data_IF_850277455897
#
_entry.id   IF_850277455897
#
_cell.length_a   1.000
_cell.length_b   1.000
_cell.length_c   1.000
_cell.angle_alpha   90.00
_cell.angle_beta   90.00
_cell.angle_gamma   90.00
#
_symmetry.space_group_name_H-M   'P 1'
#
loop_
_entity.id
_entity.type
_entity.pdbx_description
1 polymer ?
#
# COMPACT_ATOMS: atom_id res chain seq x y z
N UNK A 1 -75.27 -5.63 19.13
CA UNK A 1 -73.93 -6.73 19.88
C UNK A 1 -73.05 -6.67 18.87
N UNK A 2 -72.60 -5.96 17.55
CA UNK A 2 -71.84 -6.58 16.86
C UNK A 2 -70.68 -4.73 16.65
N UNK A 3 -70.50 -4.18 17.32
CA UNK A 3 -69.30 -3.09 17.74
C UNK A 3 -68.69 -3.05 18.28
N UNK A 4 -69.08 -4.39 19.26
CA UNK A 4 -67.60 -4.44 20.53
C UNK A 4 -67.01 -5.77 20.06
N UNK A 5 -66.79 -6.44 18.94
CA UNK A 5 -65.95 -7.13 18.52
C UNK A 5 -64.59 -6.84 17.75
N UNK A 6 -65.32 -6.05 16.78
CA UNK A 6 -64.25 -5.19 16.06
C UNK A 6 -62.76 -4.40 16.70
N UNK A 7 -62.65 -4.09 18.04
CA UNK A 7 -61.97 -3.28 18.87
C UNK A 7 -60.68 -4.40 19.22
N UNK A 8 -61.57 -5.31 19.31
CA UNK A 8 -60.50 -6.85 20.02
C UNK A 8 -59.87 -7.43 18.91
N UNK A 9 -60.29 -7.48 17.76
CA UNK A 9 -59.31 -8.00 16.71
C UNK A 9 -57.84 -6.96 15.86
N UNK A 10 -58.39 -5.65 16.26
CA UNK A 10 -57.45 -5.22 15.94
C UNK A 10 -55.93 -4.56 17.20
N UNK A 11 -56.28 -5.05 18.26
CA UNK A 11 -55.32 -5.31 19.39
C UNK A 11 -54.42 -6.31 19.07
N UNK A 12 -55.20 -7.51 18.64
CA UNK A 12 -54.42 -8.72 18.87
C UNK A 12 -53.30 -8.85 17.30
N UNK A 13 -53.81 -7.80 16.27
CA UNK A 13 -52.79 -7.80 15.52
C UNK A 13 -51.47 -6.91 15.51
N UNK A 14 -51.83 -5.70 16.50
CA UNK A 14 -50.91 -4.97 17.04
C UNK A 14 -49.43 -5.89 17.68
N UNK A 15 -50.39 -6.65 18.52
CA UNK A 15 -49.07 -7.54 19.24
C UNK A 15 -48.33 -8.38 18.87
N UNK A 16 -48.77 -8.95 17.92
CA UNK A 16 -48.65 -10.31 17.09
C UNK A 16 -46.97 -9.15 16.46
N UNK A 17 -47.10 -8.11 15.84
CA UNK A 17 -45.65 -7.07 15.05
C UNK A 17 -44.72 -7.07 16.39
N UNK A 18 -44.85 -7.03 17.78
CA UNK A 18 -44.03 -6.71 18.11
C UNK A 18 -43.16 -7.65 18.85
N UNK A 19 -44.05 -9.36 19.27
CA UNK A 19 -43.11 -10.62 19.03
C UNK A 19 -42.39 -11.06 18.17
N UNK A 20 -42.66 -10.61 17.22
CA UNK A 20 -41.53 -11.63 16.25
C UNK A 20 -40.66 -10.61 15.76
N UNK A 21 -40.35 -9.56 16.09
CA UNK A 21 -39.13 -8.90 16.13
C UNK A 21 -37.83 -8.81 16.41
N UNK A 22 -37.55 -10.04 17.48
CA UNK A 22 -36.12 -10.31 18.29
C UNK A 22 -36.23 -12.15 17.88
N UNK A 23 -35.58 -12.36 16.76
CA UNK A 23 -34.87 -13.64 16.18
C UNK A 23 -34.04 -12.99 15.67
N UNK A 24 -32.65 -12.54 16.21
CA UNK A 24 -31.61 -12.28 15.63
C UNK A 24 -30.22 -13.21 16.17
N UNK A 25 -30.37 -13.89 15.86
CA UNK A 25 -28.06 -14.98 15.81
C UNK A 25 -28.45 -14.83 17.51
N UNK A 26 -28.28 -16.32 17.96
CA UNK A 26 -27.93 -17.36 18.66
C UNK A 26 -26.38 -17.77 18.04
N UNK A 27 -25.52 -16.63 17.69
CA UNK A 27 -24.18 -16.97 16.71
C UNK A 27 -23.62 -17.23 18.07
N UNK A 28 -23.04 -18.29 17.94
CA UNK A 28 -21.68 -18.94 19.00
C UNK A 28 -20.90 -17.99 19.22
N UNK A 29 -20.41 -17.87 20.59
CA UNK A 29 -19.23 -17.77 20.86
C UNK A 29 -18.90 -18.19 22.62
N UNK A 30 -18.28 -19.23 22.80
CA UNK A 30 -17.44 -19.28 23.83
C UNK A 30 -17.45 -18.73 24.97
N UNK A 31 -18.11 -18.72 26.45
CA UNK A 31 -17.81 -18.14 27.76
C UNK A 31 -16.79 -18.73 28.55
N UNK A 32 -16.01 -18.51 27.55
CA UNK A 32 -14.64 -19.20 28.99
C UNK A 32 -13.78 -17.94 28.79
N UNK A 33 -13.42 -16.90 28.50
CA UNK A 33 -11.76 -15.74 28.15
C UNK A 33 -12.12 -15.18 29.02
N UNK A 34 -12.69 -14.76 30.21
CA UNK A 34 -12.28 -14.04 31.10
C UNK A 34 -11.32 -14.41 32.46
N UNK A 35 -10.86 -15.65 32.28
CA UNK A 35 -10.45 -15.59 33.60
C UNK A 35 -8.67 -15.13 33.54
N UNK A 36 -7.99 -14.42 34.48
CA UNK A 36 -6.34 -14.03 34.17
C UNK A 36 -6.32 -15.23 34.21
N UNK A 37 -5.85 -16.33 34.91
CA UNK A 37 -4.54 -17.15 34.64
C UNK A 37 -4.97 -17.58 33.18
N UNK A 38 -6.14 -17.92 32.16
CA UNK A 38 -6.07 -18.33 30.62
C UNK A 38 -5.56 -17.36 30.28
N UNK A 39 -6.15 -16.34 30.26
CA UNK A 39 -5.61 -14.90 29.61
C UNK A 39 -4.13 -14.13 30.04
N UNK A 40 -3.27 -14.29 30.89
CA UNK A 40 -2.19 -14.13 30.65
C UNK A 40 -1.19 -15.34 30.47
N UNK A 41 -1.69 -16.92 30.41
CA UNK A 41 -1.17 -17.74 30.30
C UNK A 41 -0.13 -17.33 28.61
N UNK A 42 1.07 -18.50 29.16
CA UNK A 42 1.73 -18.05 27.38
C UNK A 42 1.91 -19.31 26.33
N UNK A 43 0.02 -20.05 26.48
CA UNK A 43 -0.20 -21.29 25.55
C UNK A 43 -1.10 -20.96 24.12
N UNK A 44 -0.48 -19.73 23.89
CA UNK A 44 -1.60 -19.47 22.18
C UNK A 44 -1.38 -17.82 22.33
N UNK A 45 -1.10 -17.63 20.71
CA UNK A 45 -1.20 -16.03 20.66
C UNK A 45 -2.78 -15.14 20.16
N UNK A 46 -2.36 -14.26 21.63
CA UNK A 46 -3.25 -13.09 22.19
C UNK A 46 -4.31 -12.40 20.60
N UNK A 47 -5.27 -12.60 20.76
CA UNK A 47 -6.11 -12.17 19.64
C UNK A 47 -6.05 -10.51 20.01
N UNK A 48 -5.45 -9.91 21.35
CA UNK A 48 -5.29 -8.42 21.31
C UNK A 48 -4.13 -8.20 22.35
N UNK A 49 -3.19 -7.10 22.87
CA UNK A 49 -2.21 -6.79 23.05
C UNK A 49 -2.68 -6.04 24.30
N UNK A 50 -4.35 -5.45 24.27
CA UNK A 50 -5.00 -5.27 25.55
C UNK A 50 -5.43 -6.31 26.20
N UNK A 51 -6.02 -6.51 27.64
CA UNK A 51 -6.14 -7.65 27.98
C UNK A 51 -7.17 -7.01 29.00
N UNK A 52 -8.86 -7.97 28.99
CA UNK A 52 -9.43 -7.73 30.02
C UNK A 52 -9.81 -9.08 30.85
N UNK A 53 -9.35 -8.88 32.23
CA UNK A 53 -10.13 -10.69 32.80
C UNK A 53 -10.26 -9.91 34.56
N UNK A 54 -10.51 -11.13 34.81
CA UNK A 54 -10.96 -11.37 36.71
C UNK A 54 -10.72 -12.67 36.88
N UNK A 55 -10.43 -12.85 38.15
CA UNK A 55 -9.57 -14.25 39.31
C UNK A 55 -11.27 -14.32 39.67
N UNK A 56 -11.38 -15.44 39.81
CA UNK A 56 -12.66 -16.29 40.06
C UNK A 56 -13.78 -15.33 39.68
N UNK A 57 -13.82 -14.82 38.91
CA UNK A 57 -15.38 -13.46 38.50
C UNK A 57 -15.52 -12.32 39.70
N UNK A 58 -14.39 -12.44 39.82
CA UNK A 58 -13.91 -11.01 40.95
C UNK A 58 -13.32 -10.10 40.45
N UNK A 59 -13.63 -8.90 40.54
CA UNK A 59 -12.53 -7.54 40.56
C UNK A 59 -12.33 -7.57 38.98
N UNK A 60 -12.58 -6.69 37.76
CA UNK A 60 -12.28 -6.72 36.94
C UNK A 60 -10.36 -6.26 36.70
N UNK A 61 -9.70 -6.71 35.91
CA UNK A 61 -8.13 -6.57 35.81
C UNK A 61 -8.09 -6.10 33.96
N UNK A 62 -7.64 -4.99 33.76
CA UNK A 62 -7.22 -4.83 32.78
C UNK A 62 -5.80 -4.55 32.96
N UNK A 63 -5.09 -4.84 31.73
CA UNK A 63 -3.44 -4.61 31.66
C UNK A 63 -3.22 -4.35 30.06
N UNK A 64 -2.09 -4.00 29.89
CA UNK A 64 -1.23 -4.60 28.33
C UNK A 64 -0.27 -6.44 28.76
N UNK A 65 -0.50 -6.71 28.03
CA UNK A 65 0.39 -7.68 27.12
C UNK A 65 2.06 -7.43 27.30
N UNK A 66 2.83 -8.04 28.04
CA UNK A 66 4.40 -7.81 27.83
C UNK A 66 4.81 -7.66 26.35
N UNK A 67 5.56 -7.06 26.00
CA UNK A 67 6.56 -6.64 24.42
C UNK A 67 6.88 -7.73 24.43
N UNK A 68 6.79 -8.15 22.79
CA UNK A 68 7.30 -9.62 22.72
C UNK A 68 6.31 -10.99 22.57
N UNK A 69 5.27 -10.74 23.37
CA UNK A 69 3.79 -11.59 23.58
C UNK A 69 3.56 -11.61 21.88
N UNK A 70 3.23 -13.35 21.60
CA UNK A 70 2.71 -13.10 20.50
C UNK A 70 1.06 -13.02 20.84
N UNK A 71 0.87 -12.40 19.37
CA UNK A 71 -0.45 -11.55 18.82
C UNK A 71 -1.07 -12.33 17.65
N UNK A 72 -2.39 -12.06 17.64
CA UNK A 72 -3.16 -12.07 15.96
C UNK A 72 -3.81 -10.92 15.99
N UNK A 73 -3.35 -10.34 14.47
CA UNK A 73 -3.30 -9.30 13.46
C UNK A 73 -5.05 -9.96 13.37
N UNK A 74 -5.93 -8.82 13.65
CA UNK A 74 -7.05 -9.00 13.47
C UNK A 74 -7.66 -9.13 11.82
N UNK A 75 -6.77 -8.17 10.55
CA UNK A 75 -6.95 -8.49 9.35
C UNK A 75 -6.59 -9.54 8.56
N UNK A 76 -5.55 -10.47 9.34
CA UNK A 76 -4.84 -11.63 8.48
C UNK A 76 -4.73 -12.32 9.18
N UNK A 77 -5.10 -12.88 10.15
CA UNK A 77 -4.66 -14.00 11.12
C UNK A 77 -3.28 -14.43 11.66
N UNK A 78 -2.08 -13.41 10.80
CA UNK A 78 -0.43 -13.71 10.78
C UNK A 78 -0.02 -13.25 12.54
N UNK A 79 0.42 -13.93 12.70
CA UNK A 79 0.87 -13.76 14.52
C UNK A 79 1.86 -12.76 14.35
N UNK A 80 1.94 -11.75 14.75
CA UNK A 80 2.66 -10.87 15.07
C UNK A 80 3.01 -10.54 16.69
N UNK A 81 3.74 -9.77 17.31
CA UNK A 81 4.23 -9.14 19.12
C UNK A 81 3.25 -8.09 18.94
N UNK A 82 3.37 -8.21 20.48
CA UNK A 82 2.53 -7.12 20.80
C UNK A 82 3.98 -6.14 21.69
N UNK A 83 3.87 -5.09 20.86
CA UNK A 83 4.71 -3.85 21.11
C UNK A 83 3.88 -2.47 21.64
N UNK A 84 4.05 -2.01 22.54
CA UNK A 84 3.64 -1.00 23.35
C UNK A 84 1.89 -0.82 23.39
N UNK A 85 1.44 -2.09 23.59
CA UNK A 85 0.03 -2.82 23.40
C UNK A 85 -0.51 -2.91 21.92
N UNK A 86 0.05 -2.80 20.89
CA UNK A 86 -0.31 -3.09 19.37
C UNK A 86 0.61 -3.97 18.97
N UNK A 87 -0.56 -4.87 18.30
CA UNK A 87 0.34 -5.90 17.40
C UNK A 87 0.97 -5.66 16.42
N UNK A 88 2.19 -5.62 16.62
CA UNK A 88 2.91 -5.46 15.11
C UNK A 88 3.73 -6.91 14.31
N UNK A 89 3.04 -6.81 13.67
CA UNK A 89 4.19 -7.99 12.13
C UNK A 89 5.43 -8.09 12.41
N UNK A 90 6.22 -8.46 12.68
CA UNK A 90 7.08 -9.21 12.24
C UNK A 90 7.72 -8.29 10.60
N UNK A 91 7.93 -7.09 10.50
CA UNK A 91 8.58 -6.51 9.10
C UNK A 91 9.92 -7.37 8.70
N UNK A 92 10.51 -7.61 7.62
CA UNK A 92 11.23 -7.99 7.23
C UNK A 92 11.19 -10.12 7.44
N UNK A 93 10.32 -10.76 6.35
CA UNK A 93 10.83 -10.98 5.41
C UNK A 93 9.68 -11.18 4.48
N UNK A 94 9.96 -10.69 3.44
CA UNK A 94 9.21 -10.98 1.87
C UNK A 94 8.37 -12.39 1.87
N UNK A 95 7.62 -12.50 1.03
CA UNK A 95 6.47 -13.63 1.52
C UNK A 95 7.34 -14.91 1.27
N UNK A 96 7.74 -16.03 2.19
CA UNK A 96 7.77 -17.01 2.19
C UNK A 96 7.00 -17.73 1.73
N UNK A 97 6.33 -18.16 1.05
CA UNK A 97 5.12 -18.80 0.41
C UNK A 97 5.20 -20.18 0.62
N UNK A 98 5.79 -20.91 1.59
CA UNK A 98 4.65 -22.02 1.35
C UNK A 98 3.53 -21.72 2.48
N UNK A 99 2.71 -21.73 1.22
CA UNK A 99 0.89 -21.25 1.49
C UNK A 99 0.86 -22.50 0.35
N UNK A 100 0.30 -23.64 -0.21
CA UNK A 100 -0.19 -24.28 -1.05
C UNK A 100 -1.62 -24.00 -0.84
N UNK A 101 -1.90 -23.46 -2.07
CA UNK A 101 -3.34 -22.85 -2.24
C UNK A 101 -3.63 -21.68 -2.15
N UNK A 102 -3.65 -20.99 -2.99
CA UNK A 102 -3.95 -19.97 -3.50
C UNK A 102 -4.45 -18.77 -4.78
N UNK A 103 -4.71 -19.87 -5.66
CA UNK A 103 -5.40 -19.19 -6.85
C UNK A 103 -6.46 -18.65 -6.87
N UNK A 104 -7.47 -18.11 -5.48
CA UNK A 104 -8.43 -17.56 -5.22
C UNK A 104 -9.33 -16.60 -4.45
N UNK A 105 -7.68 -15.94 -4.44
CA UNK A 105 -7.81 -14.85 -3.16
C UNK A 105 -7.75 -13.58 -4.22
N UNK A 106 -7.94 -13.07 -4.61
CA UNK A 106 -7.72 -11.10 -4.87
C UNK A 106 -6.88 -11.02 -4.02
N UNK A 107 -5.60 -10.22 -4.37
CA UNK A 107 -4.95 -9.53 -3.15
C UNK A 107 -4.83 -8.55 -3.62
N UNK A 108 -4.87 -7.38 -2.98
CA UNK A 108 -4.53 -5.79 -3.62
C UNK A 108 -3.05 -5.34 -3.46
N UNK A 109 -2.27 -6.69 -3.28
CA UNK A 109 -0.52 -6.62 -3.02
C UNK A 109 -0.54 -6.41 -5.24
N UNK A 110 0.09 -5.69 -5.31
CA UNK A 110 0.63 -5.81 -6.53
C UNK A 110 1.74 -7.03 -6.52
N UNK A 111 1.78 -8.22 -7.55
CA UNK A 111 3.32 -8.92 -7.28
C UNK A 111 3.76 -8.85 -8.45
N UNK A 112 3.68 -7.89 -9.73
CA UNK A 112 4.32 -7.51 -11.06
C UNK A 112 5.81 -7.16 -10.04
N UNK A 113 6.84 -6.83 -11.49
CA UNK A 113 7.95 -6.38 -11.56
C UNK A 113 8.23 -4.75 -11.76
N UNK A 114 8.35 -3.91 -11.22
CA UNK A 114 8.57 -2.92 -11.57
C UNK A 114 7.84 -2.12 -11.15
N UNK A 115 6.98 -1.05 -11.81
CA UNK A 115 6.02 -0.43 -11.27
C UNK A 115 4.77 -0.93 -12.12
N UNK A 116 3.62 -0.96 -11.46
CA UNK A 116 2.57 -1.14 -11.72
C UNK A 116 1.59 -0.34 -13.07
N UNK A 117 1.77 -0.89 -14.25
CA UNK A 117 1.11 0.03 -15.05
C UNK A 117 -0.26 0.45 -15.14
N UNK A 118 -1.06 -0.25 -14.10
CA UNK A 118 -2.27 0.33 -13.32
C UNK A 118 -2.58 0.13 -12.31
N UNK A 119 -3.41 1.12 -11.59
CA UNK A 119 -3.69 1.16 -9.87
C UNK A 119 -5.10 -0.14 -9.56
N UNK A 120 -5.45 -1.04 -11.00
CA UNK A 120 -6.61 -1.40 -10.65
C UNK A 120 -6.40 -2.95 -11.67
N UNK A 121 -6.84 -4.11 -11.61
CA UNK A 121 -6.63 -4.99 -11.81
C UNK A 121 -8.27 -6.04 -11.90
N UNK A 122 -8.81 -6.41 -12.50
CA UNK A 122 -9.49 -8.09 -13.01
C UNK A 122 -9.10 -9.19 -11.99
N UNK A 123 -9.93 -9.09 -11.43
CA UNK A 123 -9.53 -10.55 -10.40
C UNK A 123 -10.78 -11.25 -10.61
N UNK A 124 -10.95 -12.79 -11.14
CA UNK A 124 -11.67 -13.76 -11.06
C UNK A 124 -11.75 -14.33 -9.58
N UNK A 125 -13.30 -14.41 -9.21
CA UNK A 125 -13.27 -14.76 -7.46
C UNK A 125 -14.81 -15.75 -7.92
N UNK A 126 -14.33 -17.07 -7.53
CA UNK A 126 -15.31 -18.04 -7.93
C UNK A 126 -15.87 -17.77 -9.48
N UNK A 127 -17.35 -17.51 -10.19
CA UNK A 127 -17.41 -17.40 -11.83
C UNK A 127 -17.53 -15.76 -11.64
N UNK A 128 -17.23 -15.12 -10.85
CA UNK A 128 -17.24 -13.40 -11.58
C UNK A 128 -16.02 -13.21 -11.27
N UNK A 129 -16.16 -11.68 -12.44
CA UNK A 129 -14.65 -10.84 -12.14
C UNK A 129 -15.09 -9.98 -11.17
N UNK A 130 -14.16 -9.57 -10.68
CA UNK A 130 -14.27 -8.19 -9.42
C UNK A 130 -12.97 -7.26 -10.06
N UNK A 131 -13.53 -6.21 -10.05
CA UNK A 131 -12.09 -5.21 -10.12
C UNK A 131 -11.96 -4.98 -8.63
N UNK A 132 -10.55 -4.73 -8.78
CA UNK A 132 -9.50 -4.98 -7.40
C UNK A 132 -8.76 -3.76 -7.75
N UNK A 133 -8.61 -2.95 -6.68
CA UNK A 133 -7.70 -1.57 -6.26
C UNK A 133 -6.25 -2.33 -5.94
N UNK A 134 -5.58 -1.97 -5.88
CA UNK A 134 -3.86 -2.21 -5.40
C UNK A 134 -4.11 -1.13 -4.26
N UNK A 135 -3.13 -1.58 -3.39
CA UNK A 135 -2.63 -0.86 -2.01
C UNK A 135 -2.58 0.40 -2.19
N UNK A 136 -2.67 1.44 -1.18
CA UNK A 136 -2.31 3.13 -1.52
C UNK A 136 -0.93 2.64 -1.43
N UNK A 137 -0.27 3.67 -1.60
CA UNK A 137 1.02 3.47 -2.25
C UNK A 137 1.95 2.59 -3.22
N UNK A 138 0.99 1.51 -3.27
CA UNK A 138 1.71 0.90 -4.82
C UNK A 138 2.17 1.78 -5.55
N UNK A 139 4.08 1.14 -6.11
CA UNK A 139 4.33 2.04 -6.78
C UNK A 139 3.85 1.75 -8.41
N UNK A 140 3.40 3.31 -9.23
CA UNK A 140 2.39 2.83 -10.40
C UNK A 140 3.80 3.68 -11.71
N UNK A 141 3.07 3.15 -12.88
CA UNK A 141 3.50 4.48 -14.26
C UNK A 141 1.92 4.02 -15.15
N UNK A 142 1.65 5.65 -15.55
CA UNK A 142 0.37 5.56 -16.62
C UNK A 142 1.09 4.76 -17.72
N UNK A 143 0.97 4.10 -18.47
CA UNK A 143 1.13 3.17 -19.33
C UNK A 143 -0.35 4.12 -20.87
N UNK A 144 -0.34 4.53 -21.93
CA UNK A 144 -1.14 4.71 -22.99
C UNK A 144 -1.57 3.59 -24.06
N UNK A 145 -2.09 3.22 -24.98
CA UNK A 145 -2.84 2.44 -25.50
C UNK A 145 -1.43 1.26 -26.15
N UNK A 146 -0.64 1.93 -26.57
CA UNK A 146 0.50 1.42 -27.70
C UNK A 146 1.57 0.26 -26.49
N UNK A 147 1.00 1.12 -25.18
CA UNK A 147 1.85 0.68 -23.62
C UNK A 147 2.60 1.80 -23.02
N UNK A 148 3.35 2.32 -23.92
CA UNK A 148 4.37 3.52 -23.79
C UNK A 148 3.77 4.53 -21.99
N UNK A 149 5.35 4.86 -21.23
CA UNK A 149 4.68 5.59 -20.27
C UNK A 149 4.58 7.13 -20.89
N UNK A 150 3.35 7.87 -20.19
CA UNK A 150 2.63 8.42 -20.46
C UNK A 150 3.15 10.51 -19.84
N UNK A 151 3.86 9.74 -18.74
CA UNK A 151 3.83 10.19 -17.44
C UNK A 151 5.10 9.58 -16.60
N UNK A 152 5.61 10.64 -15.47
CA UNK A 152 6.21 10.50 -14.33
C UNK A 152 5.48 8.86 -13.74
N UNK A 153 6.55 8.07 -13.27
CA UNK A 153 5.95 7.18 -11.95
C UNK A 153 5.30 8.27 -11.12
N UNK A 154 4.29 6.82 -10.14
CA UNK A 154 3.95 7.53 -9.04
C UNK A 154 3.11 6.69 -8.33
N UNK A 155 2.49 6.85 -7.51
CA UNK A 155 1.92 5.76 -6.83
C UNK A 155 0.37 5.48 -6.68
N UNK A 156 -0.38 4.13 -6.64
CA UNK A 156 -1.71 4.37 -6.36
C UNK A 156 -2.58 4.88 -5.13
N UNK A 157 -3.34 5.60 -5.45
CA UNK A 157 -4.30 6.15 -4.68
C UNK A 157 -5.63 6.07 -4.90
N UNK A 158 -6.37 5.07 -4.29
CA UNK A 158 -7.72 5.52 -4.66
C UNK A 158 -7.81 4.60 -5.83
N UNK A 159 -7.40 3.43 -6.36
CA UNK A 159 -7.56 3.29 -7.48
C UNK A 159 -6.96 4.00 -8.73
N UNK A 160 -6.22 5.32 -9.00
CA UNK A 160 -5.99 5.95 -10.27
C UNK A 160 -4.46 6.82 -9.57
N UNK A 161 -3.50 6.07 -10.47
CA UNK A 161 -1.83 6.02 -10.21
C UNK A 161 -1.73 7.78 -10.13
N UNK A 162 -1.25 8.60 -9.18
CA UNK A 162 -0.99 9.78 -8.85
C UNK A 162 0.91 9.96 -9.31
N UNK A 163 1.00 10.71 -10.22
CA UNK A 163 2.67 10.75 -10.66
C UNK A 163 3.21 11.55 -9.62
N UNK A 164 4.76 11.38 -9.66
CA UNK A 164 5.42 12.53 -8.29
C UNK A 164 5.44 13.85 -8.46
N UNK A 165 5.37 13.83 -9.72
CA UNK A 165 5.29 15.55 -9.48
C UNK A 165 4.13 16.60 -9.23
N UNK A 166 3.22 15.69 -8.96
CA UNK A 166 1.78 15.91 -8.62
C UNK A 166 1.67 15.60 -6.75
N UNK A 167 2.85 15.04 -6.21
CA UNK A 167 3.09 14.20 -5.09
C UNK A 167 4.09 15.46 -4.02
N UNK A 168 5.26 15.39 -5.09
CA UNK A 168 6.16 15.83 -3.95
C UNK A 168 6.02 16.94 -3.69
N UNK A 169 5.11 18.09 -4.04
CA UNK A 169 4.78 19.41 -3.01
C UNK A 169 4.42 19.01 -1.41
N UNK A 170 3.26 17.77 -1.69
CA UNK A 170 2.48 17.19 -0.57
C UNK A 170 3.17 16.76 0.18
N UNK A 171 4.19 15.88 -0.26
CA UNK A 171 4.65 14.84 0.67
C UNK A 171 6.12 14.39 0.17
N UNK A 172 6.88 15.18 1.13
CA UNK A 172 8.32 15.09 1.21
C UNK A 172 9.60 14.17 1.15
N UNK A 173 8.92 12.91 1.50
CA UNK A 173 9.59 11.74 1.28
C UNK A 173 8.79 10.75 -0.07
N UNK A 174 8.51 11.59 -1.11
CA UNK A 174 7.48 10.47 -1.92
C UNK A 174 8.61 9.94 -3.06
N UNK A 175 9.50 10.50 -3.39
CA UNK A 175 10.41 10.18 -4.04
C UNK A 175 11.26 9.14 -3.74
N UNK A 176 12.05 8.88 -2.14
CA UNK A 176 12.25 7.94 -2.16
C UNK A 176 11.12 6.42 -2.18
N UNK A 177 10.10 6.73 -2.27
CA UNK A 177 8.33 5.65 -2.58
C UNK A 177 8.44 5.41 -4.09
N UNK A 178 8.52 6.42 -4.75
CA UNK A 178 8.59 6.71 -6.27
C UNK A 178 9.72 5.82 -6.94
N UNK A 179 10.83 6.23 -7.03
CA UNK A 179 12.32 5.99 -7.33
C UNK A 179 13.09 5.05 -6.05
N UNK A 180 12.57 4.02 -5.92
CA UNK A 180 13.71 3.13 -5.10
C UNK A 180 14.05 2.68 -5.81
N UNK A 181 15.48 2.30 -5.08
CA UNK A 181 16.93 1.92 -5.90
C UNK A 181 16.69 0.89 -6.92
N UNK A 182 15.73 0.02 -6.32
CA UNK A 182 15.16 -2.06 -6.55
C UNK A 182 14.69 -1.50 -8.26
N UNK A 183 13.90 -0.44 -8.59
CA UNK A 183 13.47 0.25 -9.61
C UNK A 183 14.32 1.27 -10.72
N UNK A 184 15.60 1.36 -10.47
CA UNK A 184 16.96 1.52 -11.17
C UNK A 184 17.03 0.66 -11.67
N UNK A 185 17.07 0.35 -13.21
CA UNK A 185 17.29 -0.85 -14.00
C UNK A 185 17.98 -0.39 -15.03
N UNK A 186 17.09 1.20 -15.96
CA UNK A 186 17.75 1.27 -17.01
C UNK A 186 18.70 2.46 -17.04
N UNK A 187 19.71 1.61 -18.19
CA UNK A 187 21.45 2.24 -18.01
C UNK A 187 20.97 3.97 -17.86
N UNK A 188 21.96 4.80 -17.51
CA UNK A 188 21.98 6.27 -17.72
C UNK A 188 21.57 6.42 -19.62
N UNK A 189 21.05 7.24 -19.84
CA UNK A 189 21.01 7.39 -21.54
C UNK A 189 21.07 9.18 -21.35
N UNK A 190 21.26 9.38 -22.79
CA UNK A 190 21.26 10.75 -23.66
C UNK A 190 20.06 11.07 -23.96
N UNK A 191 19.70 12.61 -24.16
CA UNK A 191 18.05 13.33 -24.59
C UNK A 191 18.98 13.57 -25.83
N UNK A 192 18.37 13.04 -27.32
CA UNK A 192 18.64 13.89 -28.51
C UNK A 192 17.89 14.89 -28.77
N UNK A 193 16.41 14.75 -28.43
CA UNK A 193 16.07 15.75 -29.11
C UNK A 193 15.80 16.76 -28.65
N UNK A 194 15.70 17.79 -29.46
CA UNK A 194 15.09 19.37 -29.32
C UNK A 194 14.91 20.03 -28.39
N UNK A 195 13.94 19.09 -28.19
CA UNK A 195 12.46 19.55 -26.61
C UNK A 195 13.20 19.27 -25.51
N UNK A 196 12.90 20.22 -24.22
CA UNK A 196 13.55 20.28 -23.50
C UNK A 196 12.96 19.12 -22.45
N UNK A 197 13.11 18.48 -21.41
CA UNK A 197 12.59 17.37 -20.80
C UNK A 197 11.81 18.02 -19.53
N UNK A 198 10.63 17.35 -19.60
CA UNK A 198 9.50 17.87 -18.10
C UNK A 198 10.39 16.65 -17.04
N UNK A 199 10.89 15.92 -17.01
CA UNK A 199 11.25 15.19 -15.99
C UNK A 199 13.19 14.13 -16.43
N UNK A 200 13.53 14.09 -15.75
CA UNK A 200 14.77 13.89 -15.43
C UNK A 200 15.20 12.43 -15.58
N UNK A 201 13.89 11.85 -15.07
CA UNK A 201 13.80 10.22 -15.17
C UNK A 201 13.07 9.80 -16.46
N UNK A 202 13.60 8.87 -16.90
CA UNK A 202 13.40 8.00 -17.98
C UNK A 202 12.58 6.45 -17.49
N UNK A 203 11.85 5.78 -18.27
CA UNK A 203 11.08 4.28 -18.14
C UNK A 203 11.92 3.52 -19.40
N UNK A 204 12.09 2.26 -19.15
CA UNK A 204 12.30 1.13 -19.75
C UNK A 204 11.65 0.26 -19.44
N UNK A 205 11.26 -1.12 -20.08
CA UNK A 205 10.62 -2.59 -19.94
C UNK A 205 11.50 -3.31 -19.94
N UNK A 206 11.62 -4.33 -19.18
CA UNK A 206 12.67 -5.03 -19.12
C UNK A 206 11.56 -6.83 -18.26
N UNK A 207 12.10 -7.79 -19.16
CA UNK A 207 11.21 -8.66 -18.54
C UNK A 207 9.84 -8.61 -18.04
N UNK A 208 8.84 -8.04 -18.74
CA UNK A 208 7.56 -7.78 -18.39
C UNK A 208 7.38 -6.61 -16.73
N UNK A 209 8.85 -5.70 -16.51
CA UNK A 209 8.24 -4.67 -15.73
C UNK A 209 8.83 -3.11 -16.50
N UNK A 210 8.38 -2.25 -15.82
CA UNK A 210 8.59 -1.02 -15.85
C UNK A 210 9.32 -0.79 -14.76
N UNK A 211 10.68 0.06 -15.65
CA UNK A 211 11.92 0.65 -14.38
C UNK A 211 12.30 2.26 -15.22
N UNK A 212 12.96 2.35 -13.96
CA UNK A 212 13.50 3.54 -14.48
C UNK A 212 14.82 3.82 -14.59
N UNK A 213 15.00 5.11 -15.23
CA UNK A 213 16.90 5.55 -15.18
C UNK A 213 16.85 7.07 -15.29
N UNK A 214 18.19 7.57 -15.30
CA UNK A 214 18.32 8.55 -15.43
C UNK A 214 18.64 9.14 -17.12
N UNK A 215 18.32 10.52 -17.14
CA UNK A 215 18.66 11.41 -18.27
C UNK A 215 20.11 11.62 -17.97
N UNK A 216 21.37 11.42 -18.31
CA UNK A 216 22.88 11.92 -18.53
C UNK A 216 23.03 13.39 -18.14
N UNK A 217 24.00 13.56 -17.27
CA UNK A 217 24.21 15.45 -16.77
C UNK A 217 24.95 15.32 -18.40
N UNK A 218 24.67 16.25 -19.56
CA UNK A 218 25.26 16.96 -20.43
C UNK A 218 24.60 17.58 -20.55
N UNK A 219 25.09 18.81 -21.86
CA UNK A 219 24.34 19.95 -22.67
C UNK A 219 23.44 19.36 -23.19
N UNK A 220 22.99 17.81 -23.88
CA UNK A 220 22.22 17.78 -24.73
C UNK A 220 20.64 17.26 -23.66
N UNK A 221 20.75 17.18 -22.29
CA UNK A 221 20.06 16.48 -21.27
C UNK A 221 19.38 17.68 -20.98
N UNK A 222 18.49 18.77 -21.45
CA UNK A 222 17.86 20.01 -20.91
C UNK A 222 16.54 19.85 -20.64
N UNK A 223 16.46 20.24 -19.28
CA UNK A 223 15.32 19.80 -18.31
C UNK A 223 14.54 21.37 -17.83
N UNK A 224 13.20 21.12 -17.94
CA UNK A 224 12.31 22.55 -18.12
C UNK A 224 11.19 21.38 -16.55
N UNK A 225 11.55 22.55 -15.45
CA UNK A 225 10.46 21.69 -14.53
C UNK A 225 9.72 23.39 -14.44
N UNK A 226 8.28 22.86 -14.43
CA UNK A 226 7.33 23.73 -14.71
C UNK A 226 6.39 24.78 -13.44
N UNK A 227 7.12 24.32 -12.28
CA UNK A 227 6.56 24.47 -10.93
C UNK A 227 7.30 24.60 -9.76
N UNK A 228 7.21 25.48 -8.80
CA UNK A 228 6.54 26.15 -8.77
C UNK A 228 7.19 27.95 -9.24
N UNK A 229 8.24 27.83 -9.52
CA UNK A 229 8.98 28.35 -10.87
C UNK A 229 9.24 27.47 -12.09
N UNK A 230 9.40 28.22 -13.40
CA UNK A 230 9.94 27.72 -14.38
C UNK A 230 11.38 27.52 -14.29
N UNK A 231 12.18 26.31 -13.67
CA UNK A 231 13.28 26.00 -13.58
C UNK A 231 13.52 25.37 -15.00
N UNK A 232 14.63 25.83 -15.45
CA UNK A 232 15.26 24.99 -17.11
C UNK A 232 17.11 24.54 -16.38
N UNK A 233 17.42 23.73 -17.04
CA UNK A 233 18.34 23.34 -16.71
C UNK A 233 19.09 22.04 -17.35
N UNK A 234 19.68 21.68 -16.63
CA UNK A 234 19.92 20.06 -17.09
C UNK A 234 19.97 19.16 -15.87
N UNK A 235 19.91 17.79 -16.27
CA UNK A 235 19.66 16.58 -16.00
C UNK A 235 20.65 15.96 -15.08
N UNK A 236 20.63 15.59 -13.94
CA UNK A 236 21.51 14.80 -12.32
C UNK A 236 20.76 14.63 -11.82
N UNK A 237 20.81 13.26 -11.85
CA UNK A 237 20.47 11.91 -10.94
C UNK A 237 19.35 12.48 -10.69
N UNK A 238 18.12 12.82 -11.72
CA UNK A 238 16.70 12.57 -11.94
C UNK A 238 15.99 14.05 -11.30
N UNK A 239 17.39 15.24 -10.99
CA UNK A 239 16.87 16.55 -10.59
C UNK A 239 17.27 17.53 -11.84
N UNK A 240 16.31 18.30 -11.93
CA UNK A 240 16.77 19.67 -13.14
C UNK A 240 17.69 20.69 -12.44
N UNK A 241 19.17 20.58 -12.50
CA UNK A 241 19.98 21.57 -11.97
C UNK A 241 20.60 22.75 -13.12
N UNK A 242 21.00 23.80 -12.94
CA UNK A 242 21.01 24.87 -13.39
C UNK A 242 22.74 24.63 -14.27
N UNK A 243 23.35 23.22 -14.08
CA UNK A 243 24.70 23.27 -14.28
C UNK A 243 24.53 21.89 -15.25
N UNK A 244 25.11 21.84 -15.88
CA UNK A 244 25.57 20.69 -17.02
C UNK A 244 26.84 19.89 -16.08
N UNK A 245 26.48 18.26 -16.43
CA UNK A 245 27.98 17.61 -15.53
C UNK A 245 27.80 17.37 -14.31
N UNK A 246 26.54 18.05 -13.64
CA UNK A 246 26.32 17.82 -12.18
C UNK A 246 27.44 18.84 -11.24
N UNK A 247 27.47 19.80 -12.21
CA UNK A 247 28.73 20.80 -11.76
C UNK A 247 30.26 20.46 -11.93
N UNK A 248 30.56 18.76 -12.64
CA UNK A 248 31.71 18.66 -12.50
C UNK A 248 32.33 19.71 -13.71
N UNK A 249 33.15 19.97 -13.46
CA UNK A 249 34.20 20.55 -14.66
C UNK A 249 34.88 19.54 -15.21
N UNK A 250 34.53 19.73 -16.74
CA UNK A 250 35.16 18.23 -17.73
C UNK A 250 36.70 18.37 -17.68
N UNK A 251 37.07 19.92 -17.64
CA UNK A 251 38.62 19.67 -17.46
C UNK A 251 39.04 18.39 -16.65
N UNK A 252 38.20 18.45 -15.36
CA UNK A 252 38.79 17.36 -14.30
C UNK A 252 38.99 15.99 -14.56
N UNK A 253 38.30 15.60 -15.81
CA UNK A 253 37.77 14.38 -16.03
C UNK A 253 38.83 13.59 -16.92
N UNK A 254 39.50 14.88 -18.06
CA UNK A 254 40.37 14.48 -18.79
C UNK A 254 41.24 14.22 -18.23
N UNK A 255 42.11 14.48 -16.79
CA UNK A 255 42.86 14.12 -16.55
C UNK A 255 43.03 12.96 -15.20
N UNK A 256 42.01 12.16 -15.62
CA UNK A 256 41.74 10.61 -15.20
C UNK A 256 41.77 9.74 -15.72
N UNK A 257 42.31 9.85 -17.40
CA UNK A 257 42.66 8.78 -17.68
C UNK A 257 44.42 8.83 -17.95
N UNK A 258 44.72 7.17 -17.58
CA UNK A 258 45.88 7.15 -17.46
C UNK A 258 46.30 7.19 -19.12
N UNK A 259 47.23 7.89 -19.57
CA UNK A 259 48.24 8.36 -20.12
C UNK A 259 49.12 6.57 -20.84
N UNK A 260 48.42 6.14 -21.57
CA UNK A 260 48.93 4.44 -22.03
C UNK A 260 49.68 4.61 -23.43
#
# INVERSE_FOLDING_TARGET
MLYKMKKITDYVVLAAVICTGYQCSANYTYRQRYDCNVVLGNSSPKAECFYRCTYDGRNWKRGMHQDGTPCLSGHAGRIGKCTRGVCVLREDEGPSLNSTTNADRCSSHYHGKGYAPTCQYKCRHHRHFKQVFYDSGTPCIHVDEEGEPRRDAGICLQGVCKPYDELEGRHPHIRKKVFAQHFHKCEDKDHYAINMLASCYYYCKQKNGWFYGYYKSNYNSRCEVLRPERKSGYCCKGNCIRVANCGQDLDTAANLLPQG
#
